data_IF_706279325907
#
_entry.id   IF_706279325907
#
_cell.length_a   1.000
_cell.length_b   1.000
_cell.length_c   1.000
_cell.angle_alpha   90.00
_cell.angle_beta   90.00
_cell.angle_gamma   90.00
#
_symmetry.space_group_name_H-M   'P 1'
#
loop_
_entity.id
_entity.type
_entity.pdbx_description
1 polymer ?
#
# COMPACT_ATOMS: atom_id res chain seq x y z
N UNK A 1 -10.11 -6.92 5.49
CA UNK A 1 -10.60 -5.53 6.04
C UNK A 1 -11.78 -5.31 5.87
N UNK A 2 -12.54 -4.71 7.08
CA UNK A 2 -13.98 -4.34 6.95
C UNK A 2 -14.41 -3.72 5.84
N UNK A 3 -15.98 -4.25 5.42
CA UNK A 3 -16.42 -3.34 4.51
C UNK A 3 -17.58 -2.42 4.91
N UNK A 4 -17.92 -1.42 4.60
CA UNK A 4 -19.21 -0.22 4.77
C UNK A 4 -19.72 -0.27 3.73
N UNK A 5 -20.83 -1.55 4.16
CA UNK A 5 -22.43 -0.94 3.51
C UNK A 5 -22.89 1.09 3.08
N UNK A 6 -23.39 1.18 1.99
CA UNK A 6 -23.97 2.69 2.24
C UNK A 6 -25.55 2.56 2.20
N UNK A 7 -26.13 3.25 2.87
CA UNK A 7 -27.80 3.58 2.91
C UNK A 7 -28.05 3.79 0.88
N UNK A 8 -28.92 3.19 0.59
CA UNK A 8 -29.76 3.53 -0.86
C UNK A 8 -30.33 4.88 -0.99
N UNK A 9 -29.49 6.10 -0.77
CA UNK A 9 -30.14 7.39 -0.92
C UNK A 9 -30.23 7.96 -1.97
N UNK A 10 -29.36 6.95 -3.49
CA UNK A 10 -29.52 7.54 -4.82
C UNK A 10 -29.79 5.98 -5.64
N UNK A 11 -30.06 5.64 -6.48
CA UNK A 11 -30.14 4.48 -7.33
C UNK A 11 -28.44 4.04 -7.59
N UNK A 12 -27.82 4.90 -7.53
CA UNK A 12 -26.00 4.44 -7.91
C UNK A 12 -25.25 4.44 -6.80
N UNK A 13 -26.30 4.40 -5.70
CA UNK A 13 -25.85 4.07 -3.97
C UNK A 13 -25.93 2.84 -3.73
N UNK A 14 -27.60 1.97 -4.23
CA UNK A 14 -27.93 0.78 -4.11
C UNK A 14 -26.92 -0.06 -4.00
N UNK A 15 -26.75 -1.22 -3.31
CA UNK A 15 -26.04 -1.99 -3.59
C UNK A 15 -24.49 -1.56 -3.56
N UNK A 16 -23.93 -0.32 -3.69
CA UNK A 16 -22.36 -0.11 -3.29
C UNK A 16 -22.31 0.12 -1.52
N UNK A 17 -20.83 -0.74 -1.46
CA UNK A 17 -19.80 -0.83 -0.67
C UNK A 17 -18.43 -0.42 -0.95
N UNK A 18 -18.37 0.33 0.32
CA UNK A 18 -16.89 0.80 0.07
C UNK A 18 -15.45 -0.06 1.22
N UNK A 19 -14.56 0.09 1.07
CA UNK A 19 -13.80 -0.50 2.14
C UNK A 19 -13.61 0.19 3.40
N UNK A 20 -13.42 -0.17 4.40
CA UNK A 20 -13.14 0.34 5.78
C UNK A 20 -12.12 0.69 5.96
N UNK A 21 -11.57 1.93 6.49
CA UNK A 21 -10.17 2.35 6.60
C UNK A 21 -9.80 2.51 7.82
N UNK A 22 -10.59 1.80 8.96
CA UNK A 22 -10.08 1.95 10.53
C UNK A 22 -8.75 1.85 10.84
N UNK A 23 -8.23 0.54 10.05
CA UNK A 23 -7.22 0.11 10.01
C UNK A 23 -5.43 1.00 9.67
N UNK A 24 -6.01 2.07 9.28
CA UNK A 24 -4.99 3.34 8.28
C UNK A 24 -4.64 4.36 9.20
N UNK A 25 -3.36 3.77 9.51
CA UNK A 25 -2.99 5.28 10.79
C UNK A 25 -2.79 6.20 10.64
N UNK A 26 -2.45 6.50 9.11
CA UNK A 26 -1.93 7.85 8.58
C UNK A 26 -2.38 8.22 7.08
N UNK A 27 -2.78 8.98 6.49
CA UNK A 27 -3.56 9.36 5.49
C UNK A 27 -2.58 10.52 4.44
N UNK A 28 -1.27 10.17 5.13
CA UNK A 28 0.03 11.33 4.64
C UNK A 28 1.30 10.40 4.08
N UNK A 29 1.45 9.95 2.83
CA UNK A 29 2.91 8.95 2.58
C UNK A 29 3.83 9.76 2.99
N UNK A 30 5.02 9.25 2.81
CA UNK A 30 6.81 9.73 2.63
C UNK A 30 7.27 9.92 1.63
N UNK A 31 7.11 11.61 1.41
CA UNK A 31 7.65 12.03 -0.25
C UNK A 31 8.82 11.48 -0.50
N UNK A 32 10.20 10.99 0.59
CA UNK A 32 11.33 10.32 0.30
C UNK A 32 11.11 9.13 -0.76
N UNK A 33 9.61 8.71 -0.33
CA UNK A 33 9.46 6.84 -1.14
C UNK A 33 8.21 6.94 -1.68
N UNK A 34 8.13 8.65 -2.62
CA UNK A 34 7.29 8.14 -3.52
C UNK A 34 7.68 8.97 -4.82
N UNK A 35 7.49 8.23 -5.69
CA UNK A 35 7.36 8.83 -7.25
C UNK A 35 6.51 8.56 -7.92
N UNK A 36 6.65 9.10 -9.33
CA UNK A 36 5.78 9.96 -10.45
C UNK A 36 5.30 8.52 -10.96
N UNK A 37 4.11 7.63 -11.12
CA UNK A 37 3.94 6.58 -11.89
C UNK A 37 3.28 7.19 -13.38
N UNK A 38 4.05 7.25 -13.94
CA UNK A 38 3.63 7.49 -15.44
C UNK A 38 2.73 6.02 -16.24
N UNK A 39 2.13 6.55 -16.74
CA UNK A 39 0.59 6.13 -17.33
C UNK A 39 0.84 5.60 -18.61
N UNK A 40 1.03 4.33 -19.38
CA UNK A 40 1.10 4.19 -20.61
C UNK A 40 -0.34 3.77 -21.19
N UNK A 41 -1.41 3.89 -20.46
CA UNK A 41 -3.16 4.20 -20.78
C UNK A 41 -3.72 2.81 -21.20
N UNK A 42 -2.78 1.49 -21.66
CA UNK A 42 -3.10 1.15 -22.73
C UNK A 42 -2.50 0.84 -23.59
N UNK A 43 -1.17 1.71 -23.87
CA UNK A 43 -0.56 1.79 -25.19
C UNK A 43 0.81 1.56 -24.99
N UNK A 44 1.53 0.95 -25.75
CA UNK A 44 2.96 0.89 -26.03
C UNK A 44 3.92 1.55 -26.34
N UNK A 45 5.22 1.23 -26.55
CA UNK A 45 5.61 2.72 -27.40
C UNK A 45 6.36 3.46 -28.35
N UNK A 46 5.16 2.38 -29.34
CA UNK A 46 4.97 3.53 -30.73
C UNK A 46 3.57 3.59 -30.60
N UNK A 47 2.98 4.07 -29.34
CA UNK A 47 1.73 4.72 -29.30
C UNK A 47 0.57 4.03 -29.71
N UNK A 48 0.43 2.91 -29.94
CA UNK A 48 -0.75 1.84 -30.23
C UNK A 48 -1.42 1.15 -28.91
N UNK A 49 -2.96 0.59 -29.20
CA UNK A 49 -3.66 0.37 -27.78
C UNK A 49 -2.98 -1.33 -28.32
N UNK A 50 -2.27 -1.74 -27.06
CA UNK A 50 -2.07 -2.93 -26.94
C UNK A 50 -2.55 -3.83 -26.01
N UNK A 51 -3.59 -2.72 -24.66
CA UNK A 51 -4.60 -3.26 -23.88
C UNK A 51 -5.68 -2.58 -23.79
N UNK A 52 -6.41 -3.09 -24.16
CA UNK A 52 -7.97 -2.19 -23.92
C UNK A 52 -8.64 -1.72 -23.09
N UNK A 53 -9.40 -1.19 -22.34
CA UNK A 53 -10.35 -0.60 -21.70
C UNK A 53 -9.61 0.12 -20.27
N UNK A 54 -8.43 0.85 -20.60
CA UNK A 54 -7.37 1.33 -19.96
C UNK A 54 -7.51 3.06 -20.19
N UNK A 55 -7.37 3.30 -19.00
CA UNK A 55 -7.32 4.95 -19.17
C UNK A 55 -8.18 6.03 -18.42
N UNK A 56 -8.26 6.83 -18.24
CA UNK A 56 -9.13 8.06 -17.52
C UNK A 56 -8.99 7.87 -15.44
N UNK A 57 -8.24 6.94 -15.19
CA UNK A 57 -8.44 7.09 -13.98
C UNK A 57 -7.46 8.14 -12.89
N UNK A 58 -7.72 8.42 -11.65
CA UNK A 58 -7.58 9.69 -10.70
C UNK A 58 -5.93 9.35 -11.08
N UNK A 59 -5.11 10.38 -10.75
CA UNK A 59 -3.46 10.29 -10.91
C UNK A 59 -3.03 9.83 -9.49
N UNK A 60 -2.11 9.09 -9.78
CA UNK A 60 -1.71 8.58 -8.39
C UNK A 60 -0.11 8.35 -8.22
N UNK A 61 0.64 8.22 -7.38
CA UNK A 61 2.23 8.23 -7.28
C UNK A 61 2.36 6.83 -6.56
N UNK A 62 3.36 6.35 -7.02
CA UNK A 62 4.29 4.89 -6.98
C UNK A 62 5.09 4.91 -5.58
N UNK A 63 4.69 4.30 -4.64
CA UNK A 63 4.83 3.88 -3.14
C UNK A 63 5.92 2.99 -3.58
N UNK A 64 7.73 3.35 -3.20
CA UNK A 64 8.43 2.53 -3.26
C UNK A 64 8.38 1.24 -2.25
N UNK A 65 7.74 0.46 -2.86
CA UNK A 65 8.29 -1.00 -1.70
C UNK A 65 9.37 -1.98 -1.34
N UNK A 66 9.67 -2.03 -0.63
CA UNK A 66 10.48 -3.23 -0.67
C UNK A 66 9.83 -4.42 -0.03
N UNK A 67 10.50 -5.13 -1.44
CA UNK A 67 10.13 -6.71 -1.10
C UNK A 67 10.87 -7.70 -1.17
N UNK A 68 12.36 -7.23 -0.66
CA UNK A 68 13.48 -8.15 0.10
C UNK A 68 14.01 -7.41 1.05
N UNK A 69 13.78 -7.11 2.56
CA UNK A 69 14.26 -6.71 3.83
C UNK A 69 15.71 -7.19 3.55
N UNK A 70 16.64 -7.09 3.88
CA UNK A 70 18.18 -7.26 4.01
C UNK A 70 18.26 -8.83 5.36
N UNK A 71 18.58 -9.60 5.41
CA UNK A 71 19.01 -10.69 6.64
C UNK A 71 19.86 -9.50 8.01
N UNK A 72 18.89 -9.26 9.05
CA UNK A 72 19.35 -8.82 10.17
C UNK A 72 19.10 -7.63 10.47
N UNK A 73 17.57 -7.63 9.77
CA UNK A 73 17.10 -6.05 9.64
C UNK A 73 16.27 -6.35 10.64
N UNK A 74 16.03 -5.02 11.76
CA UNK A 74 15.13 -4.87 12.52
C UNK A 74 14.46 -3.54 12.58
N UNK A 75 13.25 -3.55 12.67
CA UNK A 75 12.62 -1.90 12.13
C UNK A 75 10.81 -2.28 13.03
N UNK A 76 11.04 -1.32 13.06
CA UNK A 76 9.61 -0.50 14.56
C UNK A 76 8.64 0.01 13.15
N UNK A 77 7.47 -0.71 12.90
CA UNK A 77 6.28 -0.41 12.18
C UNK A 77 5.94 1.18 12.84
N UNK A 78 6.09 1.79 12.11
CA UNK A 78 5.66 3.43 12.49
C UNK A 78 4.03 3.82 12.05
N UNK A 79 3.84 3.00 10.68
CA UNK A 79 2.08 3.15 10.38
C UNK A 79 2.43 2.65 9.43
N UNK A 80 0.49 2.43 9.13
CA UNK A 80 -0.34 1.69 7.91
C UNK A 80 -1.12 2.38 7.25
N UNK A 81 -0.54 2.02 6.11
CA UNK A 81 -1.34 3.36 4.90
C UNK A 81 -1.94 2.51 3.72
N UNK A 82 -2.77 3.56 3.05
CA UNK A 82 -3.41 3.21 1.99
C UNK A 82 -2.34 3.23 1.03
N UNK A 83 -2.36 1.96 -0.12
CA UNK A 83 -1.75 2.33 -1.66
C UNK A 83 -2.69 2.39 -2.58
N UNK A 84 -3.23 3.44 -3.58
CA UNK A 84 -3.64 3.11 -4.45
C UNK A 84 -2.81 2.16 -5.82
N UNK A 85 -2.11 1.88 -5.37
CA UNK A 85 -1.21 1.18 -6.47
C UNK A 85 -1.25 -0.30 -6.26
N UNK A 86 -2.26 -1.10 -5.38
CA UNK A 86 -2.53 -2.25 -4.96
C UNK A 86 -3.55 -2.43 -4.18
N UNK A 87 -4.04 -3.70 -3.87
CA UNK A 87 -4.83 -4.36 -3.10
C UNK A 87 -4.78 -4.28 -1.50
N UNK A 88 -3.13 -4.76 -1.14
CA UNK A 88 -2.86 -4.57 -0.08
C UNK A 88 -2.90 -3.26 0.77
N UNK A 89 -3.02 -3.47 1.83
CA UNK A 89 -2.04 -1.93 3.00
C UNK A 89 -0.52 -2.20 2.61
N UNK A 90 -0.07 -1.00 3.16
CA UNK A 90 1.52 -0.87 3.13
C UNK A 90 1.53 -0.58 4.77
N UNK A 91 3.06 -1.21 5.04
CA UNK A 91 3.15 -0.71 6.46
C UNK A 91 4.42 0.49 6.18
N UNK A 92 4.92 0.97 6.69
CA UNK A 92 6.37 2.36 6.87
C UNK A 92 6.78 1.66 8.07
N UNK A 93 7.63 1.38 7.67
CA UNK A 93 8.86 0.80 8.89
C UNK A 93 10.32 1.85 9.05
N UNK A 94 10.65 2.18 10.22
CA UNK A 94 11.90 2.47 10.75
C UNK A 94 12.95 1.53 11.02
N UNK A 95 14.26 1.28 10.11
CA UNK A 95 14.98 0.25 10.67
C UNK A 95 16.10 0.65 11.41
N UNK A 96 16.93 0.05 11.94
CA UNK A 96 17.75 0.03 13.23
C UNK A 96 18.58 1.39 12.84
N UNK A 97 18.98 1.60 11.39
CA UNK A 97 19.59 2.75 10.87
C UNK A 97 18.94 3.87 10.61
N UNK A 98 17.57 4.06 11.06
CA UNK A 98 16.61 5.24 11.04
C UNK A 98 16.20 5.42 9.22
N UNK A 99 16.66 4.19 8.46
CA UNK A 99 16.14 4.36 6.95
C UNK A 99 14.81 4.13 7.52
N UNK A 100 13.91 4.78 6.50
CA UNK A 100 12.10 4.53 6.68
C UNK A 100 12.21 2.97 5.02
N UNK A 101 11.26 2.56 4.71
CA UNK A 101 11.05 1.44 4.42
C UNK A 101 9.20 1.73 4.50
N UNK A 102 9.13 1.43 2.73
CA UNK A 102 7.56 0.06 3.01
C UNK A 102 7.69 -0.88 2.60
N UNK A 103 6.67 -2.00 3.27
CA UNK A 103 6.51 -3.55 3.20
C UNK A 103 5.28 -3.62 2.97
N UNK A 104 4.83 -4.29 2.58
CA UNK A 104 3.50 -4.96 2.34
C UNK A 104 2.80 -5.45 3.78
N UNK A 105 1.86 -4.91 4.06
CA UNK A 105 1.48 -5.06 5.73
C UNK A 105 0.84 -6.38 5.40
N UNK A 106 1.35 -7.32 6.29
CA UNK A 106 0.60 -8.70 7.02
C UNK A 106 -0.51 -8.17 8.00
N UNK A 107 -1.62 -9.33 7.65
CA UNK A 107 -2.55 -9.59 9.21
C UNK A 107 -2.12 -9.25 10.09
N UNK A 108 -2.56 -8.33 11.31
CA UNK A 108 -2.11 -8.63 12.92
C UNK A 108 -1.52 -7.52 12.76
N UNK A 109 -0.53 -6.72 11.85
CA UNK A 109 0.45 -5.97 11.84
C UNK A 109 -0.32 -4.53 12.54
N UNK A 110 0.75 -4.19 13.49
CA UNK A 110 0.17 -2.77 14.05
C UNK A 110 1.20 -1.69 14.84
N UNK A 111 1.02 -0.36 14.26
CA UNK A 111 1.69 0.28 14.94
C UNK A 111 2.63 0.17 16.46
N UNK A 112 3.66 0.73 16.18
CA UNK A 112 4.39 0.44 17.42
C UNK A 112 5.19 -1.22 17.77
N UNK A 113 4.63 -2.41 16.41
CA UNK A 113 5.29 -3.62 16.91
C UNK A 113 6.65 -3.74 16.03
N UNK A 114 7.74 -4.94 16.54
CA UNK A 114 8.92 -4.51 16.10
C UNK A 114 8.91 -5.28 15.35
N UNK A 115 9.58 -5.95 14.09
CA UNK A 115 9.61 -6.59 13.38
C UNK A 115 11.52 -7.20 13.02
N UNK A 116 12.10 -8.57 12.38
CA UNK A 116 13.26 -8.85 12.51
C UNK A 116 13.31 -9.44 11.52
N UNK A 117 14.01 -9.36 10.01
CA UNK A 117 14.28 -10.05 9.10
C UNK A 117 15.58 -11.11 9.15
N UNK A 118 15.43 -12.53 9.22
CA UNK A 118 16.07 -13.20 8.97
C UNK A 118 16.27 -14.67 9.06
N UNK A 119 17.38 -15.77 9.16
CA UNK A 119 16.81 -16.58 9.35
C UNK A 119 17.09 -17.21 10.54
N UNK A 120 17.34 -16.81 11.97
CA UNK A 120 16.90 -16.82 13.04
C UNK A 120 15.86 -15.89 13.77
N UNK A 121 15.05 -15.04 12.52
CA UNK A 121 14.30 -14.91 12.79
C UNK A 121 13.05 -15.57 13.88
N UNK A 122 12.42 -14.84 15.06
CA UNK A 122 11.21 -16.09 15.41
C UNK A 122 9.81 -15.82 14.36
N UNK A 123 9.26 -16.69 14.60
CA UNK A 123 8.22 -16.79 13.57
C UNK A 123 7.05 -17.02 14.50
N UNK A 124 6.25 -14.85 13.76
CA UNK A 124 5.07 -15.01 14.91
C UNK A 124 4.15 -15.28 14.02
N UNK A 125 2.98 -15.58 14.83
CA UNK A 125 1.74 -16.23 14.27
C UNK A 125 0.58 -14.66 14.60
#
# INVERSE_FOLDING_TARGET
MAIKAYRPTTPGRRGMTSQDFDGITTKKPVRSLLVIKRRGNGRNNQGRITTRHQGGGAKQFYRLVNFGLAPGTEATIEHIEYDPNRSARIARIKDQNGKLHYILAASGMKQGQKITSGAESAIET
#
